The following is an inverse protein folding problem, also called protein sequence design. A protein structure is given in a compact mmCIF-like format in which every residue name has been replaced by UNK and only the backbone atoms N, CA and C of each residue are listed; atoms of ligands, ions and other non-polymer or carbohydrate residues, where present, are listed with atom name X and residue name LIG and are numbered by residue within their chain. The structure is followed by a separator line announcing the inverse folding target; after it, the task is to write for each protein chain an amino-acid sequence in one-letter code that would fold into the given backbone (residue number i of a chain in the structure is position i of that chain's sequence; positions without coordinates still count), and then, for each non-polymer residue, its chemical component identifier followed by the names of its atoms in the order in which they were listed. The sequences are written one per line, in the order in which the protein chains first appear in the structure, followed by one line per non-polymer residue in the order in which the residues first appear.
data_IF_142182167322
#
_entry.id   IF_142182167322
#
_cell.length_a   1.000
_cell.length_b   1.000
_cell.length_c   1.000
_cell.angle_alpha   90.00
_cell.angle_beta   90.00
_cell.angle_gamma   90.00
#
_symmetry.space_group_name_H-M   'P 1'
#
loop_
_entity.id
_entity.type
_entity.pdbx_description
1 polymer ?
#
# COMPACT_ATOMS: atom_id res chain seq x y z
N UNK A 1 1.36 24.96 9.66
CA UNK A 1 0.62 24.50 9.07
C UNK A 1 1.30 23.06 8.72
N UNK A 2 1.13 22.16 9.64
CA UNK A 2 0.99 20.93 9.31
C UNK A 2 0.48 20.41 8.01
N UNK A 3 1.00 20.39 7.59
CA UNK A 3 0.34 19.08 6.29
C UNK A 3 0.29 17.67 6.44
N UNK A 4 -1.05 17.16 6.54
CA UNK A 4 -0.78 15.95 7.07
C UNK A 4 -0.25 15.10 5.63
N UNK A 5 0.68 14.95 5.41
CA UNK A 5 0.43 13.52 4.16
C UNK A 5 -0.34 12.49 4.62
N UNK A 6 -1.45 12.47 3.99
CA UNK A 6 -1.76 10.97 4.14
C UNK A 6 -0.98 10.58 3.79
N UNK A 7 -0.48 9.33 4.42
CA UNK A 7 0.37 7.99 3.64
C UNK A 7 0.06 7.78 1.97
N UNK A 8 -0.19 7.57 0.89
CA UNK A 8 0.13 6.94 0.06
C UNK A 8 -0.72 5.66 -0.61
N UNK A 9 0.65 5.59 0.36
CA UNK A 9 1.01 3.58 0.28
C UNK A 9 0.23 3.29 1.54
N UNK A 10 0.49 2.03 1.88
CA UNK A 10 0.42 0.83 3.22
C UNK A 10 1.07 1.48 3.73
N UNK A 11 0.58 1.56 5.40
CA UNK A 11 1.57 1.64 6.17
C UNK A 11 2.26 0.74 6.52
N UNK A 12 1.94 -0.38 6.38
CA UNK A 12 2.91 -2.06 6.66
C UNK A 12 3.25 -2.34 5.17
N UNK A 13 4.64 -1.67 5.32
CA UNK A 13 5.53 -2.08 3.47
C UNK A 13 6.91 -2.66 4.47
N UNK A 14 7.55 -3.58 3.34
CA UNK A 14 8.79 -3.49 3.77
C UNK A 14 9.36 -3.20 2.06
N UNK A 15 11.19 -2.52 2.29
CA UNK A 15 11.98 -2.16 1.44
C UNK A 15 13.23 -3.18 1.51
N UNK A 16 13.68 -3.73 0.33
CA UNK A 16 15.53 -4.17 0.25
C UNK A 16 16.22 -3.86 -0.76
N UNK A 17 17.11 -3.53 -0.62
CA UNK A 17 17.75 -3.46 -1.92
C UNK A 17 18.31 -4.83 -2.81
N UNK A 18 18.15 -4.61 -3.70
CA UNK A 18 18.33 -5.81 -4.72
C UNK A 18 19.54 -5.54 -5.32
N UNK A 19 20.34 -5.97 -6.75
CA UNK A 19 21.68 -5.85 -7.40
C UNK A 19 20.56 -4.81 -8.15
N UNK A 20 20.95 -3.81 -8.86
CA UNK A 20 20.55 -2.72 -9.66
C UNK A 20 19.43 -2.11 -9.33
N UNK A 21 18.53 -2.10 -8.03
CA UNK A 21 17.05 -1.52 -7.15
C UNK A 21 16.86 -1.84 -6.21
N UNK A 22 15.27 -2.13 -6.11
CA UNK A 22 14.67 -2.00 -5.19
C UNK A 22 13.39 -3.49 -5.08
N UNK A 23 13.11 -4.04 -3.72
CA UNK A 23 11.95 -4.71 -3.94
C UNK A 23 11.12 -4.21 -2.57
N UNK A 24 10.05 -3.57 -3.14
CA UNK A 24 9.33 -3.18 -2.92
C UNK A 24 8.21 -4.40 -2.02
N UNK A 25 7.75 -4.38 -0.90
CA UNK A 25 6.27 -5.48 -0.55
C UNK A 25 5.72 -4.36 -0.22
N UNK A 26 4.22 -4.54 -0.39
CA UNK A 26 3.44 -3.97 0.62
C UNK A 26 2.16 -4.94 1.16
N UNK A 27 1.77 -4.68 2.85
CA UNK A 27 0.68 -5.46 2.89
C UNK A 27 -0.77 -5.02 3.16
N UNK A 28 -1.49 -5.97 3.12
CA UNK A 28 -2.86 -5.72 3.47
C UNK A 28 -2.89 -5.18 4.79
N UNK A 29 -3.07 -4.15 5.59
CA UNK A 29 -3.58 -3.62 6.72
C UNK A 29 -4.47 -4.23 7.93
N UNK A 30 -5.17 -5.47 7.41
CA UNK A 30 -6.30 -6.19 7.98
C UNK A 30 -5.48 -7.91 8.25
N UNK A 31 -4.65 -8.05 7.29
CA UNK A 31 -4.25 -9.72 6.76
C UNK A 31 -2.52 -9.60 6.54
N UNK A 32 -2.09 -10.91 6.03
CA UNK A 32 -0.95 -11.28 5.74
C UNK A 32 -0.75 -11.03 4.31
N UNK A 33 -1.75 -10.91 3.29
CA UNK A 33 -1.80 -10.70 2.00
C UNK A 33 -1.01 -9.80 1.50
N UNK A 34 -0.03 -9.54 0.46
CA UNK A 34 0.85 -8.79 0.14
C UNK A 34 1.09 -8.74 -1.31
N UNK A 35 1.45 -7.79 -1.87
CA UNK A 35 2.15 -7.39 -2.94
C UNK A 35 3.19 -6.78 -3.30
N UNK A 36 4.31 -7.66 -3.85
CA UNK A 36 6.00 -7.24 -3.79
C UNK A 36 5.94 -6.88 -5.58
N UNK A 37 7.21 -5.80 -5.61
CA UNK A 37 7.27 -5.37 -7.14
C UNK A 37 8.77 -4.73 -6.70
N UNK A 38 9.49 -4.59 -8.31
CA UNK A 38 10.93 -5.16 -8.37
C UNK A 38 10.91 -3.42 -9.15
N UNK A 39 11.87 -2.30 -8.63
CA UNK A 39 12.61 -1.38 -9.35
C UNK A 39 13.69 -1.39 -9.86
N UNK A 40 14.09 -1.10 -10.85
CA UNK A 40 15.18 -1.43 -11.54
C UNK A 40 15.42 0.37 -12.07
N UNK A 41 16.76 0.25 -12.14
CA UNK A 41 17.81 1.39 -11.88
C UNK A 41 17.02 2.49 -11.47
N UNK A 42 16.76 2.61 -10.39
CA UNK A 42 16.20 3.73 -8.89
C UNK A 42 17.49 3.73 -8.52
N UNK A 43 17.89 4.64 -7.53
CA UNK A 43 19.07 4.97 -7.33
C UNK A 43 18.36 5.68 -5.51
N UNK A 44 17.51 5.63 -5.19
CA UNK A 44 16.95 6.07 -4.06
C UNK A 44 15.49 5.61 -3.51
N UNK A 45 15.49 5.46 -2.26
CA UNK A 45 14.12 4.61 -1.90
C UNK A 45 12.76 5.20 -2.26
N UNK A 46 13.00 6.31 -1.85
CA UNK A 46 11.58 7.57 -2.50
C UNK A 46 10.72 6.95 -3.47
N UNK A 47 11.60 7.33 -4.56
CA UNK A 47 11.52 7.20 -5.94
C UNK A 47 11.26 5.54 -6.17
N UNK A 48 11.47 4.29 -5.90
CA UNK A 48 11.52 3.29 -6.00
C UNK A 48 10.24 3.00 -4.94
N UNK A 49 9.77 3.46 -3.96
CA UNK A 49 8.58 3.30 -3.17
C UNK A 49 7.53 3.97 -3.81
N UNK A 50 7.21 5.15 -4.69
CA UNK A 50 6.64 5.65 -5.82
C UNK A 50 6.08 4.73 -7.06
N UNK A 51 6.99 4.66 -7.85
CA UNK A 51 7.02 3.54 -8.61
C UNK A 51 6.38 2.17 -8.28
N UNK A 52 7.14 1.38 -7.32
CA UNK A 52 6.27 0.40 -6.74
C UNK A 52 4.89 0.56 -6.60
N UNK A 53 4.78 1.55 -6.08
CA UNK A 53 2.95 1.78 -5.45
C UNK A 53 2.06 2.30 -6.47
N UNK A 54 2.36 2.45 -7.84
CA UNK A 54 1.80 3.59 -8.77
C UNK A 54 1.21 1.70 -9.53
N UNK A 55 2.25 0.62 -9.62
CA UNK A 55 1.80 -0.77 -9.99
C UNK A 55 0.86 -1.59 -8.91
N UNK A 56 1.55 -1.56 -7.46
CA UNK A 56 0.70 -2.06 -6.98
C UNK A 56 -1.02 -1.74 -6.16
N UNK A 57 -0.80 -0.14 -6.28
CA UNK A 57 -1.44 0.42 -5.63
C UNK A 57 -3.23 -0.08 -6.60
N UNK A 58 -3.36 -1.12 -7.35
CA UNK A 58 -4.85 -1.47 -8.26
C UNK A 58 -5.10 -2.52 -7.26
N UNK A 59 -4.48 -3.42 -6.51
CA UNK A 59 -4.46 -4.56 -5.59
C UNK A 59 -5.16 -4.04 -4.47
N UNK A 60 -5.16 -2.78 -4.06
CA UNK A 60 -5.69 -2.45 -2.90
C UNK A 60 -6.54 -1.42 -2.83
N UNK A 61 -7.58 -1.38 -1.82
CA UNK A 61 -8.86 -0.39 -1.72
C UNK A 61 -8.63 0.62 -0.29
N UNK A 62 -8.86 1.65 -0.50
CA UNK A 62 -8.43 2.91 0.62
C UNK A 62 -10.20 2.88 1.26
N UNK A 63 -10.01 2.50 2.80
CA UNK A 63 -11.14 2.87 3.31
C UNK A 63 -10.82 4.34 3.41
N UNK A 64 -12.43 4.95 3.41
CA UNK A 64 -12.98 6.58 3.40
C UNK A 64 -13.35 7.05 5.25
N UNK A 65 -12.49 5.47 5.76
CA UNK A 65 -13.63 6.44 7.41
C UNK A 65 -11.66 6.33 8.05
N UNK A 66 -10.83 5.41 7.75
CA UNK A 66 -9.36 5.03 8.49
C UNK A 66 -8.64 5.59 7.61
N UNK A 67 -8.93 5.63 6.55
CA UNK A 67 -7.46 5.63 5.39
C UNK A 67 -6.49 4.22 5.43
N UNK A 68 -7.12 3.47 5.78
CA UNK A 68 -6.14 2.60 5.90
C UNK A 68 -6.24 1.83 4.21
N UNK A 69 -5.28 1.13 3.42
CA UNK A 69 -5.16 0.03 2.66
C UNK A 69 -5.55 -1.16 2.77
N UNK A 70 -6.20 -1.91 2.02
CA UNK A 70 -6.98 -3.37 2.53
C UNK A 70 -7.29 -3.90 1.06
N UNK A 71 -6.81 -5.36 1.29
CA UNK A 71 -7.19 -6.43 -0.27
C UNK A 71 -8.55 -6.68 -0.08
N UNK A 72 -9.04 -6.83 -1.75
CA UNK A 72 -10.55 -6.98 -1.52
C UNK A 72 -11.65 -7.81 -0.42
N UNK A 73 -11.02 -8.80 0.01
CA UNK A 73 -11.41 -9.72 1.50
C UNK A 73 -11.69 -8.76 1.98
N UNK A 74 -11.32 -7.79 2.66
CA UNK A 74 -11.28 -6.75 3.99
C UNK A 74 -11.27 -5.24 3.31
N UNK A 75 -12.76 -5.37 2.22
CA UNK A 75 -13.02 -4.29 1.88
C UNK A 75 -14.37 -4.36 1.96
N UNK A 76 -15.63 -3.46 2.21
CA UNK A 76 -16.93 -3.49 2.18
C UNK A 76 -16.92 -2.49 1.36
N UNK A 77 -17.37 -2.77 0.23
CA UNK A 77 -17.44 -2.20 -1.44
C UNK A 77 -18.81 -1.55 -1.08
N UNK A 78 -19.75 -1.76 -0.35
CA UNK A 78 -20.91 -1.14 -0.71
C UNK A 78 -21.14 -0.01 0.33
N UNK A 79 -20.40 0.40 1.17
CA UNK A 79 -19.95 1.63 2.16
C UNK A 79 -18.79 2.50 1.64
N UNK A 80 -17.78 1.81 1.01
CA UNK A 80 -16.20 2.02 0.60
C UNK A 80 -15.42 2.18 1.69
N UNK A 81 -15.55 1.00 3.32
CA UNK A 81 -14.85 1.33 4.14
C UNK A 81 -14.32 -0.33 4.32
N UNK A 82 -13.09 -0.42 4.87
CA UNK A 82 -12.75 -1.13 5.68
C UNK A 82 -13.70 -2.30 6.37
N UNK A 83 -13.37 -3.74 6.51
CA UNK A 83 -14.75 -4.50 7.06
C UNK A 83 -14.56 -4.33 8.94
N UNK A 84 -12.97 -3.25 9.42
CA UNK A 84 -13.09 -3.65 10.83
C UNK A 84 -13.81 -1.92 11.11
N UNK A 85 -13.79 -1.15 9.95
CA UNK A 85 -14.60 0.47 10.29
C UNK A 85 -16.24 -0.16 10.24
N UNK A 86 -16.12 -0.96 9.19
CA UNK A 86 -17.81 -0.96 8.81
C UNK A 86 -18.01 -3.11 8.09
N UNK A 87 -18.46 -3.84 9.05
CA UNK A 87 -18.74 -5.45 8.31
C UNK A 87 -19.29 -5.53 7.10
N UNK A 88 -19.45 -6.10 6.70
CA UNK A 88 -20.10 -6.44 5.21
C UNK A 88 -21.12 -7.16 5.81
#
# INVERSE_FOLDING_TARGET
MDKNYEPIFPEKFNIISIHGGFRVTFFCSGCERSVTKETCGMNNVEQALEEAWQEARKYFNRCHDCGAWVCDEHYNENVMKCIFCQPK
#
